data_IF_937994335601
#
_entry.id   IF_937994335601
#
_cell.length_a   1.000
_cell.length_b   1.000
_cell.length_c   1.000
_cell.angle_alpha   90.00
_cell.angle_beta   90.00
_cell.angle_gamma   90.00
#
_symmetry.space_group_name_H-M   'P 1'
#
loop_
_entity.id
_entity.type
_entity.pdbx_description
1 polymer ?
#
# COMPACT_ATOMS: atom_id res chain seq x y z
N UNK A 1 -22.47 -45.55 48.45
CA UNK A 1 -22.92 -45.79 47.41
C UNK A 1 -22.12 -45.72 45.95
N UNK A 2 -22.26 -46.93 45.50
CA UNK A 2 -21.58 -47.69 43.94
C UNK A 2 -22.35 -46.74 42.66
N UNK A 3 -21.61 -45.99 41.78
CA UNK A 3 -21.82 -45.68 40.65
C UNK A 3 -22.49 -46.46 39.29
N UNK A 4 -23.75 -45.38 38.95
CA UNK A 4 -24.81 -46.13 38.15
C UNK A 4 -23.54 -45.90 36.60
N UNK A 5 -23.90 -47.74 35.72
CA UNK A 5 -24.07 -47.60 34.44
C UNK A 5 -24.75 -47.40 33.25
N UNK A 6 -24.85 -46.36 32.64
CA UNK A 6 -25.28 -45.87 31.64
C UNK A 6 -24.72 -46.49 30.14
N UNK A 7 -25.45 -47.78 29.69
CA UNK A 7 -24.59 -48.29 28.09
C UNK A 7 -25.22 -47.14 26.95
N UNK A 8 -24.39 -47.37 26.00
CA UNK A 8 -24.31 -46.77 24.48
C UNK A 8 -25.23 -47.80 24.05
N UNK A 9 -26.08 -47.20 23.31
CA UNK A 9 -26.95 -47.58 22.01
C UNK A 9 -26.84 -47.38 20.81
N UNK A 10 -25.67 -47.79 19.69
CA UNK A 10 -25.88 -47.69 17.89
C UNK A 10 -27.04 -48.01 17.18
N UNK A 11 -27.80 -47.38 16.20
CA UNK A 11 -28.76 -46.99 15.80
C UNK A 11 -27.96 -46.62 14.06
N UNK A 12 -28.25 -47.49 13.23
CA UNK A 12 -27.80 -47.73 11.71
C UNK A 12 -29.34 -47.79 11.23
N UNK A 13 -29.31 -46.99 10.26
CA UNK A 13 -30.53 -46.65 9.15
C UNK A 13 -30.59 -46.64 7.65
N UNK A 14 -29.33 -46.66 6.80
CA UNK A 14 -29.60 -46.74 5.34
C UNK A 14 -30.90 -46.53 4.68
N UNK A 15 -30.71 -45.91 2.94
CA UNK A 15 -31.07 -45.85 1.97
C UNK A 15 -32.60 -45.89 1.64
N UNK A 16 -32.95 -44.47 0.40
CA UNK A 16 -31.99 -44.38 -0.74
C UNK A 16 -33.40 -43.93 -1.42
N UNK A 17 -32.75 -43.14 -2.48
CA UNK A 17 -33.65 -42.37 -4.10
C UNK A 17 -33.85 -41.09 -4.59
N UNK A 18 -33.75 -40.51 -5.61
CA UNK A 18 -33.34 -40.89 -6.98
C UNK A 18 -33.86 -39.71 -8.05
N UNK A 19 -33.19 -39.63 -8.91
CA UNK A 19 -33.29 -38.79 -10.14
C UNK A 19 -32.12 -37.29 -10.64
N UNK A 20 -31.45 -37.33 -11.05
CA UNK A 20 -31.22 -37.41 -12.35
C UNK A 20 -31.80 -36.38 -13.17
N UNK A 21 -31.37 -35.44 -14.15
CA UNK A 21 -30.58 -35.17 -15.16
C UNK A 21 -30.11 -33.82 -15.53
N UNK A 22 -28.66 -33.51 -16.14
CA UNK A 22 -28.71 -32.93 -17.29
C UNK A 22 -29.04 -31.14 -17.41
N UNK A 23 -27.87 -30.18 -17.85
CA UNK A 23 -28.28 -29.35 -18.35
C UNK A 23 -26.82 -28.54 -18.88
N UNK A 24 -26.21 -28.60 -20.25
CA UNK A 24 -25.05 -28.34 -20.58
C UNK A 24 -24.26 -26.64 -20.36
N UNK A 25 -23.36 -26.72 -20.30
CA UNK A 25 -21.83 -25.75 -20.58
C UNK A 25 -22.94 -24.42 -21.91
N UNK A 26 -22.17 -23.24 -21.57
CA UNK A 26 -21.60 -22.53 -23.39
C UNK A 26 -20.26 -22.10 -22.25
N UNK A 27 -19.67 -21.85 -22.91
CA UNK A 27 -18.78 -21.26 -23.95
C UNK A 27 -17.96 -20.28 -23.41
N UNK A 28 -16.65 -20.50 -24.28
CA UNK A 28 -15.96 -19.60 -23.85
C UNK A 28 -16.51 -17.80 -24.48
N UNK A 29 -15.93 -17.36 -23.59
CA UNK A 29 -15.66 -15.64 -24.31
C UNK A 29 -14.38 -15.01 -23.31
N UNK A 30 -13.46 -14.41 -24.43
CA UNK A 30 -12.23 -14.46 -24.33
C UNK A 30 -12.10 -12.41 -23.34
N UNK A 31 -11.27 -12.39 -22.47
CA UNK A 31 -10.54 -10.62 -22.39
C UNK A 31 -11.43 -10.31 -20.85
N UNK A 32 -10.35 -10.20 -20.30
CA UNK A 32 -10.46 -9.06 -19.04
C UNK A 32 -9.03 -9.08 -18.91
N UNK A 33 -8.11 -8.32 -19.75
CA UNK A 33 -6.53 -7.31 -19.16
C UNK A 33 -7.32 -6.64 -18.40
N UNK A 34 -7.17 -6.33 -17.13
CA UNK A 34 -7.66 -5.37 -15.94
C UNK A 34 -6.99 -5.55 -14.67
N UNK A 35 -5.60 -5.22 -14.34
CA UNK A 35 -5.22 -5.19 -12.88
C UNK A 35 -5.21 -6.55 -11.60
N UNK A 36 -4.81 -7.24 -11.40
CA UNK A 36 -4.53 -7.42 -9.77
C UNK A 36 -4.96 -6.74 -9.06
N UNK A 37 -6.45 -7.06 -8.98
CA UNK A 37 -7.11 -6.42 -7.58
C UNK A 37 -6.49 -7.06 -6.62
N UNK A 38 -5.43 -6.47 -6.29
CA UNK A 38 -4.74 -6.54 -4.78
C UNK A 38 -5.93 -6.53 -3.59
N UNK A 39 -6.77 -6.94 -3.51
CA UNK A 39 -7.69 -6.92 -2.45
C UNK A 39 -7.50 -7.60 -1.49
N UNK A 40 -6.12 -7.27 -0.26
CA UNK A 40 -5.60 -7.84 0.34
C UNK A 40 -6.62 -7.53 1.54
N UNK A 41 -7.16 -8.94 2.14
CA UNK A 41 -8.40 -8.69 2.78
C UNK A 41 -8.17 -8.01 4.26
N UNK A 42 -9.16 -7.02 4.86
CA UNK A 42 -9.18 -6.38 6.08
C UNK A 42 -8.18 -7.38 7.15
N UNK A 43 -8.45 -8.56 7.56
CA UNK A 43 -8.11 -9.07 8.33
C UNK A 43 -6.70 -9.48 8.19
N UNK A 44 -5.99 -9.46 6.61
CA UNK A 44 -4.23 -10.03 6.47
C UNK A 44 -3.78 -8.65 6.35
N UNK A 45 -4.70 -7.78 6.14
CA UNK A 45 -3.75 -6.26 6.36
C UNK A 45 -3.49 -5.82 8.10
N UNK A 46 -4.50 -6.68 8.72
CA UNK A 46 -4.35 -6.30 10.39
C UNK A 46 -3.38 -7.60 10.57
N UNK A 47 -3.56 -8.81 10.18
CA UNK A 47 -1.98 -9.49 10.42
C UNK A 47 -1.05 -9.13 10.41
N UNK A 48 -0.64 -8.32 9.12
CA UNK A 48 0.80 -7.50 8.78
C UNK A 48 0.83 -6.79 9.80
N UNK A 49 -0.19 -5.67 10.02
CA UNK A 49 -0.09 -4.61 10.84
C UNK A 49 0.69 -4.73 12.75
N UNK A 50 -0.24 -6.39 12.86
CA UNK A 50 -0.16 -6.85 14.01
C UNK A 50 1.58 -7.33 13.81
N UNK A 51 2.01 -8.49 13.11
CA UNK A 51 3.24 -8.25 12.90
C UNK A 51 4.71 -7.32 13.09
N UNK A 52 4.38 -6.32 12.65
CA UNK A 52 4.90 -5.19 12.44
C UNK A 52 4.80 -4.12 14.01
N UNK A 53 3.71 -4.12 14.65
CA UNK A 53 3.72 -3.19 15.79
C UNK A 53 4.20 -4.74 17.44
N UNK A 54 4.12 -5.79 16.87
CA UNK A 54 4.90 -6.71 17.60
C UNK A 54 6.56 -6.63 18.00
N UNK A 55 7.16 -6.50 17.07
CA UNK A 55 8.10 -6.06 16.68
C UNK A 55 8.51 -4.83 16.93
N UNK A 56 7.80 -3.82 16.38
CA UNK A 56 8.11 -2.65 17.30
C UNK A 56 8.45 -2.58 18.59
N UNK A 57 6.90 -3.05 19.64
CA UNK A 57 6.81 -3.11 21.51
C UNK A 57 8.28 -4.12 21.81
N UNK A 58 8.25 -5.20 20.92
CA UNK A 58 9.23 -6.16 21.59
C UNK A 58 10.78 -5.56 21.52
N UNK A 59 11.27 -4.29 20.51
CA UNK A 59 12.14 -3.48 20.63
C UNK A 59 12.05 -2.64 21.86
N UNK A 60 11.28 -2.33 22.13
CA UNK A 60 10.51 -1.43 23.38
C UNK A 60 10.24 -1.69 24.75
N UNK A 61 10.38 -3.00 24.61
CA UNK A 61 10.13 -3.90 25.92
C UNK A 61 11.49 -4.15 26.35
N UNK A 62 12.69 -4.28 25.64
CA UNK A 62 13.95 -4.45 26.12
C UNK A 62 14.27 -3.02 26.39
N UNK A 63 14.58 -1.82 25.66
CA UNK A 63 14.50 -0.41 25.80
C UNK A 63 13.92 -0.13 27.24
N UNK A 64 12.72 -0.17 27.83
CA UNK A 64 11.87 -0.08 29.01
C UNK A 64 12.18 -1.43 30.31
N UNK A 65 12.37 -2.35 29.54
CA UNK A 65 12.71 -3.32 30.69
C UNK A 65 11.44 -3.63 31.29
N UNK A 66 10.32 -3.82 30.58
CA UNK A 66 9.37 -4.46 30.71
C UNK A 66 8.48 -4.92 29.27
N UNK A 67 7.57 -6.11 29.92
CA UNK A 67 6.79 -7.05 29.29
C UNK A 67 5.21 -6.31 28.67
N UNK A 68 5.21 -6.40 27.77
CA UNK A 68 3.98 -6.33 26.87
C UNK A 68 2.97 -7.39 27.08
N UNK A 69 1.50 -7.08 27.22
CA UNK A 69 0.91 -8.28 27.25
C UNK A 69 -0.07 -8.25 25.89
N UNK A 70 0.04 -9.73 25.41
CA UNK A 70 -0.88 -10.24 24.19
C UNK A 70 -2.09 -8.99 24.31
N UNK A 71 -3.53 -9.08 24.44
CA UNK A 71 -4.11 -7.33 24.51
C UNK A 71 -3.12 -6.31 24.38
N UNK A 72 -2.55 -5.81 25.02
CA UNK A 72 -2.03 -4.53 24.71
C UNK A 72 -1.11 -4.72 23.13
N UNK A 73 -0.72 -5.49 23.15
CA UNK A 73 -0.24 -5.08 21.22
C UNK A 73 -1.80 -5.31 20.42
N UNK A 74 -2.47 -6.32 20.88
CA UNK A 74 -3.96 -6.35 20.36
C UNK A 74 -4.32 -4.76 20.14
N UNK A 75 -4.42 -4.73 21.10
CA UNK A 75 -5.09 -2.98 21.34
C UNK A 75 -4.35 -1.77 20.62
N UNK A 76 -3.29 -1.99 20.12
CA UNK A 76 -2.17 -0.94 19.73
C UNK A 76 -2.57 -1.49 18.29
N UNK A 77 -2.38 -2.86 17.63
CA UNK A 77 -2.71 -2.97 16.17
C UNK A 77 -4.06 -2.76 16.14
N UNK A 78 -5.17 -2.38 16.42
CA UNK A 78 -6.54 -1.49 16.26
C UNK A 78 -6.15 -0.50 16.60
N UNK A 79 -5.83 0.32 16.98
CA UNK A 79 -5.45 1.82 17.07
C UNK A 79 -4.73 2.10 15.85
N UNK A 80 -2.96 1.18 15.28
CA UNK A 80 -2.65 1.68 14.49
C UNK A 80 -3.53 1.77 13.34
N UNK A 81 -4.33 0.57 12.75
CA UNK A 81 -5.23 0.36 12.14
C UNK A 81 -6.10 1.44 11.87
N UNK A 82 -6.90 1.80 12.80
CA UNK A 82 -8.08 3.01 13.13
C UNK A 82 -7.25 4.29 12.30
N UNK A 83 -5.97 4.39 12.63
CA UNK A 83 -5.25 5.90 12.74
C UNK A 83 -5.24 5.62 10.80
N UNK A 84 -4.68 4.83 10.80
CA UNK A 84 -4.93 4.81 9.15
C UNK A 84 -5.79 5.24 8.39
N UNK A 85 -6.94 4.97 8.52
CA UNK A 85 -8.17 5.15 7.91
C UNK A 85 -7.99 6.36 8.24
N UNK A 86 -7.79 7.41 8.91
CA UNK A 86 -8.14 8.75 9.34
C UNK A 86 -6.87 9.47 8.49
N UNK A 87 -5.74 8.90 8.53
CA UNK A 87 -4.54 9.53 7.61
C UNK A 87 -4.78 8.97 6.21
N UNK A 88 -5.29 8.30 5.97
CA UNK A 88 -5.79 8.27 4.09
C UNK A 88 -6.93 9.12 3.84
N UNK A 89 -7.59 9.55 4.59
CA UNK A 89 -8.51 10.48 4.47
C UNK A 89 -7.88 12.06 4.40
N UNK A 90 -7.13 12.57 5.33
CA UNK A 90 -6.52 13.76 5.50
C UNK A 90 -5.57 14.07 4.70
N UNK A 91 -4.76 12.87 4.21
CA UNK A 91 -3.71 13.17 3.04
C UNK A 91 -4.54 13.41 1.42
N UNK A 92 -5.95 12.23 1.34
CA UNK A 92 -6.43 12.56 0.33
C UNK A 92 -7.28 14.21 0.38
N UNK A 93 -7.88 14.18 1.24
CA UNK A 93 -8.42 15.67 1.43
C UNK A 93 -7.22 17.03 0.96
N UNK A 94 -5.55 17.17 1.69
CA UNK A 94 -5.39 17.50 1.23
C UNK A 94 -4.33 17.57 -0.08
N UNK A 95 -4.54 16.33 -0.50
CA UNK A 95 -3.67 16.58 -2.27
C UNK A 95 -5.20 17.04 -3.14
N UNK A 96 -6.46 16.60 -2.50
CA UNK A 96 -7.22 17.27 -3.59
C UNK A 96 -7.97 19.30 -3.46
N UNK A 97 -7.51 19.56 -2.25
CA UNK A 97 -7.31 20.93 -2.47
C UNK A 97 -6.34 21.25 -2.74
N UNK A 98 -5.28 21.26 -3.04
CA UNK A 98 -3.85 21.60 -4.26
C UNK A 98 -4.42 21.19 -5.68
N UNK A 99 -5.31 20.60 -6.03
CA UNK A 99 -5.93 19.94 -7.05
C UNK A 99 -5.29 18.97 -7.71
N UNK A 100 -4.61 18.16 -7.06
CA UNK A 100 -3.87 17.19 -6.69
C UNK A 100 -4.55 15.65 -6.62
N UNK A 101 -4.53 14.66 -7.94
CA UNK A 101 -4.86 13.04 -7.69
C UNK A 101 -4.08 12.16 -6.92
N UNK A 102 -2.44 12.92 -6.65
CA UNK A 102 -1.27 12.42 -6.24
C UNK A 102 -0.48 12.89 -4.54
N UNK A 103 -0.47 11.91 -4.06
CA UNK A 103 -0.50 12.40 -2.50
C UNK A 103 1.17 12.74 -2.78
N UNK A 104 1.75 13.77 -2.23
CA UNK A 104 3.28 14.17 -2.63
C UNK A 104 3.43 14.73 -1.06
N UNK A 105 4.86 14.83 -0.58
CA UNK A 105 5.43 15.00 0.51
C UNK A 105 5.19 16.19 1.44
N UNK A 106 4.57 16.90 0.36
CA UNK A 106 3.94 18.25 1.31
C UNK A 106 2.70 17.79 2.44
N UNK A 107 1.81 17.16 1.67
CA UNK A 107 0.54 16.05 2.03
C UNK A 107 1.01 15.76 2.89
N UNK A 108 1.89 15.26 3.35
CA UNK A 108 2.56 14.56 4.57
C UNK A 108 3.10 15.35 5.65
N UNK A 109 3.87 16.26 5.28
CA UNK A 109 4.51 17.64 6.18
C UNK A 109 3.41 18.50 6.71
N UNK A 110 2.09 18.45 5.75
CA UNK A 110 0.72 19.29 6.57
C UNK A 110 -0.05 18.72 7.31
N UNK A 111 0.23 17.26 7.20
CA UNK A 111 -0.70 16.12 8.38
C UNK A 111 -0.15 16.26 9.64
N UNK A 112 1.43 16.46 9.74
CA UNK A 112 2.13 16.60 11.26
C UNK A 112 2.11 18.19 11.72
N UNK A 113 1.58 18.71 10.95
CA UNK A 113 2.01 20.30 11.72
C UNK A 113 1.31 20.88 12.60
N UNK A 114 0.05 19.53 13.66
CA UNK A 114 -0.57 20.05 14.57
C UNK A 114 0.97 19.31 16.06
N UNK A 115 1.89 18.84 15.50
CA UNK A 115 3.10 17.99 16.77
C UNK A 115 4.40 18.81 16.17
N UNK A 116 4.85 20.33 16.58
CA UNK A 116 5.97 20.35 16.31
C UNK A 116 7.28 19.28 16.04
N UNK A 117 7.42 18.80 17.49
CA UNK A 117 8.60 17.65 17.12
C UNK A 117 8.21 16.08 16.19
N UNK A 118 6.98 15.97 15.58
CA UNK A 118 6.47 15.18 14.55
C UNK A 118 6.87 15.62 13.46
N UNK A 119 6.08 17.13 13.25
CA UNK A 119 6.82 18.06 12.20
C UNK A 119 8.62 18.07 11.91
N UNK A 120 9.50 18.47 12.51
CA UNK A 120 10.75 18.71 12.61
C UNK A 120 11.18 17.03 12.20
N UNK A 121 10.75 15.63 12.54
CA UNK A 121 11.42 14.49 12.61
C UNK A 121 11.17 14.72 10.95
N UNK A 122 10.00 14.72 10.86
CA UNK A 122 9.53 14.53 9.69
C UNK A 122 10.38 15.14 8.14
N UNK A 123 10.66 16.38 8.30
CA UNK A 123 11.38 16.81 7.47
C UNK A 123 12.56 16.63 7.60
N UNK A 124 13.36 16.20 8.68
CA UNK A 124 14.63 15.32 9.01
C UNK A 124 14.81 14.20 7.77
N UNK A 125 13.72 13.15 7.96
CA UNK A 125 13.65 12.04 7.37
C UNK A 125 13.60 12.81 5.70
N UNK A 126 12.75 13.31 5.35
CA UNK A 126 12.38 13.67 3.64
C UNK A 126 14.06 14.06 3.46
N UNK A 127 14.50 14.90 3.86
CA UNK A 127 15.88 15.56 3.75
C UNK A 127 16.82 14.57 3.44
N UNK A 128 17.12 13.19 4.33
CA UNK A 128 17.54 11.89 4.10
C UNK A 128 17.45 11.53 2.90
N UNK A 129 15.84 11.10 2.65
CA UNK A 129 15.50 10.37 1.55
C UNK A 129 16.09 11.20 0.19
N UNK A 130 15.49 12.49 0.44
CA UNK A 130 16.18 13.38 -1.09
C UNK A 130 17.61 13.27 -1.34
N UNK A 131 18.67 13.23 -0.41
CA UNK A 131 19.83 12.83 -0.21
C UNK A 131 20.39 11.58 -0.96
N UNK A 132 19.21 10.55 0.06
CA UNK A 132 19.87 9.33 -0.83
C UNK A 132 19.56 8.60 -2.40
N UNK A 133 18.53 9.30 -2.41
CA UNK A 133 17.71 10.06 -3.90
C UNK A 133 18.64 10.19 -5.09
N UNK A 134 19.43 11.15 -4.83
CA UNK A 134 20.38 11.77 -5.96
C UNK A 134 21.34 10.66 -5.65
N UNK A 135 21.93 10.21 -5.52
CA UNK A 135 23.20 9.32 -5.66
C UNK A 135 22.97 8.60 -6.42
N UNK A 136 21.58 8.01 -6.98
CA UNK A 136 21.54 7.31 -8.15
C UNK A 136 21.27 7.47 -9.40
N UNK A 137 20.87 8.94 -9.52
CA UNK A 137 21.09 10.09 -10.53
C UNK A 137 22.76 10.66 -11.60
N UNK A 138 23.22 8.85 -11.38
CA UNK A 138 24.82 9.16 -12.51
C UNK A 138 24.48 10.71 -13.48
N UNK A 139 25.53 11.12 -13.44
CA UNK A 139 25.62 12.39 -14.48
C UNK A 139 25.37 12.26 -15.43
N UNK A 140 24.32 13.09 -15.88
CA UNK A 140 23.59 13.16 -17.17
C UNK A 140 24.99 13.77 -18.39
N UNK A 141 24.97 13.14 -19.12
CA UNK A 141 25.96 13.46 -20.47
C UNK A 141 25.32 14.38 -21.06
N UNK A 142 26.03 16.01 -20.73
CA UNK A 142 25.49 16.87 -21.87
C UNK A 142 26.04 16.27 -23.07
N UNK A 143 25.52 16.44 -23.85
CA UNK A 143 26.01 15.59 -25.47
C UNK A 143 25.14 17.33 -25.60
N UNK A 144 26.41 18.18 -26.17
CA UNK A 144 25.95 19.24 -27.30
C UNK A 144 26.31 19.01 -28.69
N UNK A 145 24.95 18.28 -28.92
CA UNK A 145 24.30 18.37 -30.44
C UNK A 145 24.77 19.86 -31.49
N UNK A 146 25.93 20.17 -31.81
CA UNK A 146 25.93 21.23 -32.38
C UNK A 146 25.90 20.73 -34.11
N UNK A 147 24.81 20.88 -34.26
CA UNK A 147 24.78 20.69 -36.58
C UNK A 147 25.22 21.86 -36.58
N UNK A 148 25.99 20.74 -38.31
CA UNK A 148 26.77 21.69 -39.14
C UNK A 148 26.28 23.00 -39.65
N UNK A 149 26.53 24.00 -39.66
CA UNK A 149 25.72 25.28 -40.05
C UNK A 149 25.96 24.90 -41.39
N UNK A 150 24.44 25.24 -41.96
CA UNK A 150 24.35 25.52 -43.43
C UNK A 150 24.28 26.80 -43.89
N UNK A 151 25.45 26.99 -44.97
CA UNK A 151 26.16 27.99 -45.47
C UNK A 151 25.10 29.42 -46.36
N UNK A 152 25.15 30.63 -44.97
CA UNK A 152 23.97 31.62 -46.64
C UNK A 152 24.56 31.37 -47.87
N UNK A 153 23.99 31.34 -48.78
CA UNK A 153 24.44 31.86 -50.01
C UNK A 153 22.93 33.28 -50.07
N UNK A 154 24.04 33.86 -50.43
CA UNK A 154 23.37 35.41 -50.43
C UNK A 154 21.97 36.33 -51.90
N UNK A 155 21.94 37.33 -51.43
CA UNK A 155 20.84 37.64 -52.25
C UNK A 155 21.15 37.47 -53.89
N UNK A 156 20.36 37.42 -54.64
CA UNK A 156 20.60 37.29 -55.85
C UNK A 156 19.41 37.81 -56.59
N UNK A 157 19.03 39.78 -56.74
CA UNK A 157 18.71 40.62 -57.11
C UNK A 157 18.84 40.66 -58.77
N UNK A 158 17.83 40.49 -59.61
CA UNK A 158 17.82 40.30 -60.92
C UNK A 158 16.53 41.08 -61.51
N UNK A 159 16.25 41.62 -62.22
CA UNK A 159 14.82 42.67 -63.21
C UNK A 159 14.75 41.44 -64.32
N UNK A 160 12.81 41.00 -65.10
CA UNK A 160 13.01 40.69 -65.88
C UNK A 160 11.55 40.05 -66.20
N UNK A 161 10.42 41.01 -66.30
CA UNK A 161 9.84 41.80 -67.33
C UNK A 161 8.46 42.63 -67.37
#
# INVERSE_FOLDING_TARGET
MPPRRVGVRSVKSTITGEQDELAAKPANNTVNESAVSLVISPEALKAAIWYTVAQIVQEEEIDLQRSATEPFVASLTELVYAQCETLALDLKAFAAHANRSTIRAEDVKLMARKTPELQDRIREELERYERASTVDKGPKAKNPFNPPGRAKSGPSTGPVS
#
